data_IF_308855129639
#
_entry.id   IF_308855129639
#
_cell.length_a   1.000
_cell.length_b   1.000
_cell.length_c   1.000
_cell.angle_alpha   90.00
_cell.angle_beta   90.00
_cell.angle_gamma   90.00
#
_symmetry.space_group_name_H-M   'P 1'
#
loop_
_entity.id
_entity.type
_entity.pdbx_description
1 polymer ?
#
# COMPACT_ATOMS: atom_id res chain seq x y z
N UNK A 1 -9.88 -4.28 31.45
CA UNK A 1 -10.77 -5.52 30.62
C UNK A 1 -12.33 -4.78 29.53
N UNK A 2 -11.49 -4.37 28.61
CA UNK A 2 -12.50 -4.18 27.49
C UNK A 2 -13.07 -5.09 26.78
N UNK A 3 -14.50 -5.78 27.35
CA UNK A 3 -15.21 -6.83 27.22
C UNK A 3 -15.14 -6.96 25.72
N UNK A 4 -15.12 -8.22 25.29
CA UNK A 4 -15.18 -8.23 23.76
C UNK A 4 -16.19 -8.27 23.13
N UNK A 5 -17.17 -7.21 22.91
CA UNK A 5 -18.19 -6.51 22.35
C UNK A 5 -18.18 -7.50 20.85
N UNK A 6 -19.09 -8.32 20.86
CA UNK A 6 -20.15 -9.34 19.66
C UNK A 6 -20.10 -8.42 18.43
N UNK A 7 -19.26 -8.25 17.58
CA UNK A 7 -19.76 -7.17 16.50
C UNK A 7 -20.65 -8.03 15.44
N UNK A 8 -21.53 -8.91 15.77
CA UNK A 8 -22.34 -10.01 15.09
C UNK A 8 -22.22 -10.62 14.03
N UNK A 9 -23.02 -11.61 13.97
CA UNK A 9 -22.39 -12.78 12.95
C UNK A 9 -22.13 -12.22 11.55
N UNK A 10 -23.07 -11.21 11.19
CA UNK A 10 -23.12 -11.04 9.74
C UNK A 10 -21.51 -9.95 9.33
N UNK A 11 -21.54 -9.26 10.38
CA UNK A 11 -19.47 -8.47 10.56
C UNK A 11 -18.65 -9.77 10.30
N UNK A 12 -19.16 -10.90 11.18
CA UNK A 12 -17.87 -12.20 10.95
C UNK A 12 -17.95 -12.69 9.45
N UNK A 13 -18.80 -12.21 9.17
CA UNK A 13 -18.50 -13.18 7.56
C UNK A 13 -18.18 -12.37 6.59
N UNK A 14 -18.25 -10.87 7.16
CA UNK A 14 -17.62 -9.88 6.40
C UNK A 14 -15.61 -9.65 6.22
N UNK A 15 -15.47 -9.99 7.68
CA UNK A 15 -14.46 -9.66 8.15
C UNK A 15 -13.58 -11.26 7.50
N UNK A 16 -14.23 -12.46 8.22
CA UNK A 16 -13.49 -14.20 7.71
C UNK A 16 -13.32 -13.85 5.99
N UNK A 17 -14.13 -13.21 5.30
CA UNK A 17 -14.10 -12.96 3.51
C UNK A 17 -12.95 -11.85 3.72
N UNK A 18 -12.83 -11.22 4.32
CA UNK A 18 -11.60 -9.86 4.00
C UNK A 18 -10.59 -10.41 4.40
N UNK A 19 -10.28 -11.34 5.78
CA UNK A 19 -9.03 -12.28 5.74
C UNK A 19 -8.71 -13.21 5.37
N UNK A 20 -9.52 -14.02 4.32
CA UNK A 20 -9.15 -14.87 3.43
C UNK A 20 -8.49 -14.31 2.36
N UNK A 21 -9.12 -13.39 1.95
CA UNK A 21 -8.49 -12.68 0.94
C UNK A 21 -7.31 -11.85 0.98
N UNK A 22 -6.58 -11.45 2.48
CA UNK A 22 -5.70 -10.76 2.85
C UNK A 22 -4.59 -11.73 2.93
N UNK A 23 -4.74 -12.66 3.62
CA UNK A 23 -4.38 -14.10 3.59
C UNK A 23 -3.46 -14.66 2.49
N UNK A 24 -4.58 -14.57 1.33
CA UNK A 24 -4.13 -15.42 0.55
C UNK A 24 -3.13 -14.64 -0.56
N UNK A 25 -3.57 -12.90 -1.13
CA UNK A 25 -2.87 -11.90 -1.23
C UNK A 25 -1.30 -11.99 -0.39
N UNK A 26 -1.06 -11.72 1.16
CA UNK A 26 -0.65 -12.30 1.59
C UNK A 26 0.85 -13.28 0.83
N UNK A 27 0.00 -14.39 0.64
CA UNK A 27 1.22 -15.53 0.25
C UNK A 27 1.38 -15.34 -1.41
N UNK A 28 0.42 -14.58 -2.10
CA UNK A 28 0.79 -14.18 -3.12
C UNK A 28 1.32 -12.98 -3.43
N UNK A 29 1.98 -12.60 -2.05
CA UNK A 29 3.24 -11.40 -2.41
C UNK A 29 4.20 -11.32 -2.83
N UNK A 30 4.55 -10.29 -3.80
CA UNK A 30 5.65 -10.95 -5.00
C UNK A 30 5.29 -11.95 -6.23
N UNK A 31 4.50 -12.81 -6.34
CA UNK A 31 4.06 -14.30 -7.21
C UNK A 31 4.42 -13.42 -8.71
N UNK A 32 3.72 -12.38 -8.99
CA UNK A 32 3.50 -12.03 -10.28
C UNK A 32 5.64 -11.53 -10.77
N UNK A 33 5.83 -10.87 -10.11
CA UNK A 33 7.34 -10.58 -10.28
C UNK A 33 8.08 -11.75 -9.91
N UNK A 34 8.14 -12.13 -9.16
CA UNK A 34 8.56 -13.81 -9.05
C UNK A 34 8.49 -14.50 -10.30
N UNK A 35 7.39 -14.57 -10.56
CA UNK A 35 7.51 -15.57 -11.78
C UNK A 35 7.56 -15.02 -13.02
N UNK A 36 7.97 -13.52 -13.43
CA UNK A 36 8.05 -12.43 -14.38
C UNK A 36 9.89 -12.74 -14.49
N UNK A 37 10.32 -12.98 -13.35
CA UNK A 37 11.90 -13.21 -13.40
C UNK A 37 12.14 -14.38 -13.55
N UNK A 38 11.58 -15.80 -12.65
CA UNK A 38 12.28 -16.92 -12.85
C UNK A 38 11.39 -18.05 -13.74
N UNK A 39 10.51 -17.65 -14.40
CA UNK A 39 9.64 -18.21 -15.76
C UNK A 39 9.93 -17.78 -17.00
N UNK A 40 9.77 -15.97 -16.89
CA UNK A 40 9.48 -15.11 -18.21
C UNK A 40 10.90 -14.95 -18.60
N UNK A 41 11.65 -14.79 -17.33
CA UNK A 41 13.20 -14.30 -17.55
C UNK A 41 12.90 -12.90 -17.60
N UNK A 42 12.06 -11.77 -17.23
CA UNK A 42 11.81 -10.37 -17.57
C UNK A 42 12.85 -9.67 -17.26
N UNK A 43 13.13 -8.88 -17.77
CA UNK A 43 14.34 -7.75 -17.54
C UNK A 43 13.99 -6.77 -16.27
N UNK A 44 14.87 -5.86 -15.14
CA UNK A 44 14.81 -5.01 -14.51
C UNK A 44 13.63 -3.81 -15.00
N UNK A 45 13.28 -3.39 -16.31
CA UNK A 45 12.02 -2.75 -16.88
C UNK A 45 11.00 -3.37 -16.83
N UNK A 46 10.76 -4.43 -17.24
CA UNK A 46 9.63 -5.40 -17.65
C UNK A 46 9.13 -5.69 -15.82
N UNK A 47 10.18 -6.16 -14.40
CA UNK A 47 9.33 -6.29 -13.44
C UNK A 47 8.98 -5.25 -12.74
N UNK A 48 9.57 -4.06 -13.17
CA UNK A 48 9.46 -2.50 -12.20
C UNK A 48 8.12 -2.24 -13.14
N UNK A 49 7.76 -2.25 -14.80
CA UNK A 49 6.47 -1.84 -15.36
C UNK A 49 5.18 -2.85 -14.68
N UNK A 50 5.76 -4.10 -14.59
CA UNK A 50 4.87 -4.73 -13.48
C UNK A 50 4.21 -4.34 -12.63
N UNK A 51 5.16 -3.93 -11.66
CA UNK A 51 5.17 -3.05 -10.16
C UNK A 51 4.28 -1.83 -10.56
N UNK A 52 4.54 -1.17 -11.10
CA UNK A 52 3.63 0.23 -11.65
C UNK A 52 2.21 0.09 -11.76
N UNK A 53 2.07 -1.39 -12.54
CA UNK A 53 0.35 -1.57 -12.93
C UNK A 53 -0.21 -0.65 -12.09
N UNK A 54 0.04 -1.69 -10.74
CA UNK A 54 -1.22 -0.96 -9.51
C UNK A 54 -1.33 0.25 -9.32
N UNK A 55 -0.22 0.91 -8.99
CA UNK A 55 -0.34 2.31 -8.54
C UNK A 55 -1.02 2.57 -9.52
N UNK A 56 -0.37 2.55 -10.81
CA UNK A 56 -0.78 3.66 -11.92
C UNK A 56 -2.34 3.34 -11.94
N UNK A 57 -3.09 2.06 -11.70
CA UNK A 57 -3.94 1.82 -12.16
C UNK A 57 -5.25 2.12 -10.79
N UNK A 58 -4.42 2.27 -9.51
CA UNK A 58 -4.95 3.21 -8.51
C UNK A 58 -4.99 4.90 -8.99
N UNK A 59 -4.05 5.53 -9.51
CA UNK A 59 -4.03 7.21 -9.83
C UNK A 59 -5.37 7.12 -11.36
N UNK A 60 -5.66 6.18 -12.15
CA UNK A 60 -5.98 6.57 -13.02
C UNK A 60 -8.18 6.31 -12.84
N UNK A 61 -7.83 5.39 -12.14
CA UNK A 61 -9.15 4.57 -11.68
C UNK A 61 -9.95 4.84 -10.64
N UNK A 62 -9.20 5.65 -9.75
CA UNK A 62 -9.73 5.54 -8.21
C UNK A 62 -10.67 6.69 -8.23
N UNK A 63 -10.42 7.89 -9.61
CA UNK A 63 -11.62 9.09 -9.51
C UNK A 63 -13.06 8.43 -9.83
N UNK A 64 -13.01 7.53 -11.11
CA UNK A 64 -14.39 7.70 -11.93
C UNK A 64 -14.71 6.55 -11.12
N UNK A 65 -13.92 5.46 -10.44
CA UNK A 65 -14.49 4.51 -9.58
C UNK A 65 -15.20 4.38 -8.26
N UNK A 66 -15.28 5.69 -7.67
CA UNK A 66 -15.55 5.66 -6.37
C UNK A 66 -17.27 6.18 -6.70
N UNK A 67 -17.50 7.17 -7.63
CA UNK A 67 -19.14 7.37 -8.39
C UNK A 67 -20.00 6.27 -8.09
N UNK A 68 -19.48 4.96 -9.39
CA UNK A 68 -19.66 3.81 -9.80
C UNK A 68 -19.97 2.85 -8.82
N UNK A 69 -19.18 2.76 -7.67
CA UNK A 69 -19.56 1.65 -6.08
C UNK A 69 -20.72 2.80 -5.77
N UNK A 70 -20.67 3.91 -5.63
CA UNK A 70 -21.93 4.80 -4.93
C UNK A 70 -23.17 4.10 -4.77
N UNK A 71 -23.45 4.34 -6.50
CA UNK A 71 -24.60 3.36 -7.08
C UNK A 71 -24.79 2.02 -7.27
N UNK A 72 -24.00 1.77 -6.70
CA UNK A 72 -24.74 0.29 -6.78
C UNK A 72 -25.04 -0.45 -5.78
N UNK A 73 -25.27 -1.68 -5.33
CA UNK A 73 -25.36 -2.71 -4.55
C UNK A 73 -24.32 -3.22 -3.95
N UNK A 74 -23.36 -2.76 -2.74
CA UNK A 74 -22.11 -3.27 -2.30
C UNK A 74 -21.79 -4.46 -2.30
N UNK A 75 -22.75 -5.72 -2.01
CA UNK A 75 -22.46 -7.06 -1.87
C UNK A 75 -21.97 -7.68 -3.38
N UNK A 76 -23.15 -7.54 -4.21
CA UNK A 76 -22.65 -7.50 -5.97
C UNK A 76 -21.71 -7.39 -6.27
N UNK A 77 -21.29 -5.88 -6.06
CA UNK A 77 -20.08 -5.49 -6.53
C UNK A 77 -19.05 -6.23 -5.90
N UNK A 78 -19.03 -6.68 -4.35
CA UNK A 78 -17.62 -7.18 -3.77
C UNK A 78 -17.22 -8.91 -4.72
N UNK A 79 -18.78 -9.12 -4.49
CA UNK A 79 -18.76 -10.43 -4.55
C UNK A 79 -18.21 -10.68 -6.59
N UNK A 80 -18.38 -9.92 -7.00
CA UNK A 80 -18.12 -9.55 -8.87
C UNK A 80 -16.77 -8.99 -8.84
N UNK A 81 -16.14 -8.32 -7.90
CA UNK A 81 -14.83 -8.01 -8.08
C UNK A 81 -13.87 -8.96 -7.64
N UNK A 82 -14.09 -10.44 -6.65
CA UNK A 82 -13.57 -11.25 -5.98
C UNK A 82 -13.70 -12.35 -7.23
N UNK A 83 -14.60 -12.21 -8.09
CA UNK A 83 -14.85 -13.44 -9.16
C UNK A 83 -13.87 -12.82 -10.36
N UNK A 84 -13.87 -11.41 -10.59
CA UNK A 84 -13.24 -10.56 -11.38
C UNK A 84 -11.64 -11.06 -10.90
N UNK A 85 -11.02 -10.85 -9.65
CA UNK A 85 -9.80 -11.43 -9.72
C UNK A 85 -9.51 -12.44 -9.60
N UNK A 86 -10.22 -14.04 -9.12
CA UNK A 86 -10.26 -15.02 -9.39
C UNK A 86 -10.04 -15.42 -10.64
N UNK A 87 -10.84 -15.57 -11.58
CA UNK A 87 -10.95 -15.41 -12.87
C UNK A 87 -9.99 -14.97 -13.97
N UNK A 88 -9.27 -13.79 -13.48
CA UNK A 88 -7.76 -13.59 -13.71
C UNK A 88 -6.64 -13.62 -13.33
N UNK A 89 -6.65 -14.43 -12.23
CA UNK A 89 -5.45 -14.69 -11.28
C UNK A 89 -5.34 -16.53 -11.89
N UNK A 90 -6.61 -16.78 -12.20
CA UNK A 90 -6.83 -18.37 -12.57
C UNK A 90 -6.67 -18.74 -14.30
N UNK A 91 -5.81 -17.73 -15.08
CA UNK A 91 -5.76 -17.36 -16.40
C UNK A 91 -3.80 -17.68 -16.29
N UNK A 92 -3.25 -17.18 -15.14
CA UNK A 92 -1.90 -17.62 -15.28
C UNK A 92 -1.58 -19.38 -15.02
N UNK A 93 -1.81 -19.91 -14.08
CA UNK A 93 -1.71 -21.14 -14.00
C UNK A 93 -2.28 -22.33 -15.21
N UNK A 94 -3.19 -21.71 -15.85
CA UNK A 94 -3.73 -22.24 -17.34
C UNK A 94 -2.39 -22.11 -18.00
N UNK A 95 -2.36 -20.89 -18.40
CA UNK A 95 -1.11 -20.52 -19.54
C UNK A 95 0.26 -20.79 -19.34
N UNK A 96 0.51 -20.91 -17.92
CA UNK A 96 1.48 -21.65 -17.58
C UNK A 96 1.54 -23.38 -17.83
N UNK A 97 0.55 -24.43 -17.54
CA UNK A 97 0.76 -25.14 -18.28
C UNK A 97 0.68 -25.92 -19.18
N UNK A 98 0.15 -24.84 -20.08
CA UNK A 98 0.06 -25.10 -22.01
C UNK A 98 1.51 -24.19 -22.09
N UNK A 99 2.43 -23.96 -21.86
CA UNK A 99 3.52 -22.46 -22.24
C UNK A 99 3.07 -21.44 -23.01
N UNK A 100 1.85 -20.73 -22.52
CA UNK A 100 1.39 -19.93 -23.13
C UNK A 100 1.74 -18.31 -22.35
N UNK A 101 2.11 -18.93 -21.10
CA UNK A 101 2.50 -17.62 -20.09
C UNK A 101 3.45 -16.37 -20.93
N UNK A 102 2.71 -15.22 -21.23
CA UNK A 102 3.37 -14.25 -21.53
C UNK A 102 3.56 -12.69 -20.53
N UNK A 103 4.59 -12.22 -20.79
CA UNK A 103 4.21 -11.06 -19.67
C UNK A 103 3.20 -9.92 -19.84
N UNK A 104 2.65 -9.82 -21.67
CA UNK A 104 1.42 -8.99 -21.40
C UNK A 104 0.42 -9.41 -20.53
N UNK A 105 0.26 -10.63 -20.47
CA UNK A 105 -1.17 -10.88 -19.47
C UNK A 105 -0.51 -11.16 -18.44
N UNK A 106 0.58 -11.07 -18.00
CA UNK A 106 0.79 -10.64 -16.26
C UNK A 106 0.25 -9.40 -16.32
N UNK A 107 0.63 -8.47 -17.05
CA UNK A 107 0.44 -7.18 -17.02
C UNK A 107 -1.07 -6.89 -16.85
N UNK A 108 -2.23 -7.40 -17.69
CA UNK A 108 -3.13 -7.64 -17.82
C UNK A 108 -3.97 -7.96 -16.48
N UNK A 109 -3.60 -9.04 -15.62
CA UNK A 109 -3.58 -9.14 -14.54
C UNK A 109 -3.29 -8.98 -13.11
N UNK A 110 -2.52 -7.93 -13.08
CA UNK A 110 -2.02 -7.04 -12.41
C UNK A 110 -2.60 -6.20 -12.45
N UNK A 111 -3.23 -5.73 -13.95
CA UNK A 111 -4.52 -4.19 -13.98
C UNK A 111 -6.17 -4.58 -13.42
N UNK A 112 -6.06 -5.42 -14.14
CA UNK A 112 -7.44 -5.78 -13.39
C UNK A 112 -7.94 -6.34 -12.05
N UNK A 113 -6.28 -6.75 -11.48
CA UNK A 113 -6.37 -7.11 -9.89
C UNK A 113 -6.30 -6.16 -9.34
N UNK A 114 -5.61 -4.84 -9.54
CA UNK A 114 -5.65 -3.75 -8.97
C UNK A 114 -6.93 -3.22 -9.06
N UNK A 115 -7.94 -2.79 -10.12
CA UNK A 115 -8.80 -2.29 -10.18
C UNK A 115 -9.70 -2.93 -9.81
N UNK A 116 -10.43 -4.17 -9.51
CA UNK A 116 -11.35 -4.96 -9.00
C UNK A 116 -11.26 -4.87 -7.40
N UNK A 117 -9.40 -4.83 -6.81
CA UNK A 117 -9.14 -4.32 -5.60
C UNK A 117 -9.47 -3.07 -4.89
N UNK A 118 -9.51 -2.28 -5.60
CA UNK A 118 -9.83 -0.45 -5.45
C UNK A 118 -11.64 -0.84 -5.37
N UNK A 119 -12.29 -1.32 -6.02
CA UNK A 119 -13.99 -1.34 -6.36
C UNK A 119 -14.48 -2.01 -5.02
N UNK A 120 -13.69 -3.13 -4.72
CA UNK A 120 -14.00 -4.31 -3.77
C UNK A 120 -13.68 -3.70 -2.18
N UNK A 121 -12.57 -2.56 -1.60
CA UNK A 121 -12.46 -2.11 -0.95
C UNK A 121 -13.64 -0.94 -0.60
N UNK A 122 -14.44 -0.24 -1.86
CA UNK A 122 -14.75 1.19 -1.80
C UNK A 122 -16.01 0.43 -1.35
N UNK A 123 -16.04 -0.58 -1.87
CA UNK A 123 -17.99 -0.96 -1.66
C UNK A 123 -17.92 -1.96 -0.08
N UNK A 124 -16.45 -3.06 -0.18
CA UNK A 124 -16.53 -3.43 1.89
C UNK A 124 -16.31 -2.35 2.67
N UNK A 125 -15.80 -1.02 2.48
CA UNK A 125 -15.89 0.44 3.46
C UNK A 125 -17.52 0.48 3.67
N UNK A 126 -18.08 0.34 2.58
CA UNK A 126 -19.96 0.84 2.83
C UNK A 126 -20.59 0.11 3.20
N UNK A 127 -20.36 -1.16 2.90
CA UNK A 127 -20.60 -2.08 4.01
C UNK A 127 -20.56 -2.45 5.14
N UNK A 128 -19.12 -2.02 5.40
CA UNK A 128 -18.95 -2.30 6.87
C UNK A 128 -19.77 -0.88 8.09
N UNK A 129 -20.05 0.37 7.82
CA UNK A 129 -20.58 0.86 7.99
C UNK A 129 -22.06 0.94 8.13
N UNK A 130 -22.50 -0.14 7.00
CA UNK A 130 -24.71 -0.42 7.08
C UNK A 130 -24.06 -1.88 7.87
N UNK A 131 -23.34 -2.38 8.64
CA UNK A 131 -23.22 -3.80 9.30
C UNK A 131 -23.02 -3.36 10.55
N UNK A 132 -22.03 -2.84 10.91
CA UNK A 132 -22.13 -2.35 12.61
C UNK A 132 -22.30 -1.23 12.88
N UNK A 133 -22.92 -1.25 13.88
CA UNK A 133 -22.90 0.45 14.51
C UNK A 133 -22.00 1.34 14.94
N UNK A 134 -22.31 2.53 14.56
CA UNK A 134 -21.61 3.85 14.67
C UNK A 134 -19.97 3.49 15.66
N UNK A 135 -20.58 2.99 17.17
CA UNK A 135 -19.76 3.20 18.21
C UNK A 135 -19.00 2.09 18.27
N UNK A 136 -19.18 0.90 17.55
CA UNK A 136 -18.09 -0.25 17.41
C UNK A 136 -17.65 -0.38 15.79
N UNK A 137 -17.17 0.90 15.08
CA UNK A 137 -16.56 1.01 14.10
C UNK A 137 -15.02 1.03 13.84
N UNK A 138 -14.76 2.01 15.03
CA UNK A 138 -13.46 1.48 15.36
C UNK A 138 -13.01 0.45 15.94
N UNK A 139 -13.38 -0.70 16.61
CA UNK A 139 -13.36 -2.08 16.89
C UNK A 139 -13.32 -2.40 15.76
N UNK A 140 -14.27 -2.78 14.96
CA UNK A 140 -14.46 -3.17 13.57
C UNK A 140 -13.08 -3.19 12.65
N UNK A 141 -12.91 -1.94 12.43
CA UNK A 141 -11.92 -1.63 11.61
C UNK A 141 -10.32 -1.86 12.13
N UNK A 142 -10.28 -1.63 13.51
CA UNK A 142 -9.24 -2.24 14.52
C UNK A 142 -8.69 -3.97 13.76
N UNK A 143 -9.64 -4.80 13.69
CA UNK A 143 -9.86 -6.24 13.11
C UNK A 143 -9.78 -6.16 11.93
N UNK A 144 -9.82 -5.41 10.90
CA UNK A 144 -9.29 -5.36 9.84
C UNK A 144 -7.51 -4.89 9.45
N UNK A 145 -7.03 -3.83 10.44
CA UNK A 145 -6.25 -3.48 10.09
C UNK A 145 -5.21 -4.35 11.03
N UNK A 146 -5.74 -5.35 11.71
CA UNK A 146 -4.78 -6.15 12.05
C UNK A 146 -4.45 -7.64 11.52
N UNK A 147 -6.00 -7.89 11.03
CA UNK A 147 -5.65 -8.61 9.46
C UNK A 147 -5.09 -8.09 8.59
N UNK A 148 -4.70 -7.00 8.24
CA UNK A 148 -3.85 -6.57 7.48
C UNK A 148 -2.41 -6.70 7.72
N UNK A 149 -2.22 -5.99 8.78
CA UNK A 149 -0.37 -5.98 9.08
C UNK A 149 -0.21 -7.65 9.61
N UNK A 150 -0.87 -8.26 10.06
CA UNK A 150 -0.51 -10.02 10.25
C UNK A 150 -0.56 -10.78 8.78
N UNK A 151 -0.91 -10.90 7.76
CA UNK A 151 -1.43 -11.35 6.38
C UNK A 151 0.12 -10.37 5.65
N UNK A 152 0.52 -8.93 6.19
CA UNK A 152 1.67 -8.79 5.21
C UNK A 152 3.02 -9.45 6.16
N UNK A 153 3.28 -9.50 7.33
CA UNK A 153 4.10 -10.35 7.85
C UNK A 153 4.25 -11.51 8.03
N UNK A 154 3.41 -12.22 7.58
CA UNK A 154 3.63 -13.86 7.37
C UNK A 154 3.38 -14.48 6.40
N UNK A 155 2.60 -13.54 5.24
CA UNK A 155 2.11 -13.88 4.17
C UNK A 155 3.56 -14.37 3.34
N UNK A 156 4.70 -13.36 2.52
CA UNK A 156 5.40 -13.70 1.72
C UNK A 156 6.48 -14.28 2.65
N UNK A 157 7.12 -14.53 4.36
CA UNK A 157 7.74 -16.24 4.32
C UNK A 157 6.83 -17.35 3.90
N UNK A 158 5.65 -17.47 4.26
CA UNK A 158 5.17 -18.67 3.72
C UNK A 158 5.05 -18.41 2.62
N UNK A 159 4.57 -17.36 1.82
CA UNK A 159 4.68 -17.37 0.05
C UNK A 159 5.60 -18.15 -0.29
N UNK A 160 6.96 -17.32 0.01
CA UNK A 160 8.52 -17.78 -0.14
C UNK A 160 8.66 -19.29 -0.35
N UNK A 161 8.30 -19.51 0.67
CA UNK A 161 8.26 -21.00 1.15
C UNK A 161 7.68 -22.19 0.10
N UNK A 162 6.21 -21.85 -0.09
CA UNK A 162 5.67 -22.63 -0.29
C UNK A 162 6.02 -22.50 -2.44
N UNK A 163 6.69 -20.80 -3.23
CA UNK A 163 7.36 -21.05 -4.27
C UNK A 163 8.68 -21.96 -4.41
N UNK A 164 9.03 -21.94 -3.11
CA UNK A 164 10.47 -23.07 -2.96
C UNK A 164 10.26 -24.09 -3.18
N UNK A 165 9.29 -24.69 -2.49
CA UNK A 165 8.54 -26.32 -2.30
C UNK A 165 8.01 -26.91 -3.26
N UNK A 166 6.98 -25.81 -4.03
CA UNK A 166 5.61 -26.09 -4.57
C UNK A 166 5.74 -25.48 -6.38
N UNK A 167 6.85 -24.82 -6.49
CA UNK A 167 6.86 -23.80 -7.63
C UNK A 167 6.12 -22.20 -7.59
N UNK A 168 6.60 -21.61 -8.49
CA UNK A 168 5.97 -19.78 -8.61
C UNK A 168 4.58 -19.78 -8.46
N UNK A 169 4.11 -20.90 -9.47
CA UNK A 169 2.47 -20.81 -9.36
C UNK A 169 1.91 -21.15 -8.57
N UNK A 170 2.20 -21.65 -7.45
CA UNK A 170 1.44 -22.10 -6.27
C UNK A 170 0.62 -21.39 -5.53
N UNK A 171 1.60 -20.25 -5.09
CA UNK A 171 1.07 -18.89 -4.50
C UNK A 171 -0.01 -18.37 -5.37
N UNK A 172 -0.14 -17.97 -6.47
CA UNK A 172 -0.93 -17.27 -7.53
C UNK A 172 -2.48 -18.18 -7.40
N UNK A 173 -2.39 -19.63 -7.22
CA UNK A 173 -3.42 -20.66 -7.27
C UNK A 173 -4.22 -20.10 -5.70
N UNK A 174 -3.07 -20.15 -4.80
CA UNK A 174 -3.60 -20.29 -3.57
C UNK A 174 -4.29 -19.11 -3.27
N UNK A 175 -3.75 -17.72 -3.74
CA UNK A 175 -4.42 -16.53 -3.88
C UNK A 175 -5.61 -16.53 -4.77
N UNK A 176 -5.76 -17.10 -5.87
CA UNK A 176 -6.91 -17.20 -6.52
C UNK A 176 -8.10 -17.62 -6.36
N UNK A 177 -8.10 -18.93 -5.38
CA UNK A 177 -8.93 -19.64 -4.62
C UNK A 177 -9.18 -18.74 -3.53
N UNK A 178 -8.11 -18.18 -2.42
CA UNK A 178 -8.51 -17.20 -1.95
C UNK A 178 -9.68 -16.18 -1.45
N UNK A 179 -9.91 -15.71 -3.03
CA UNK A 179 -11.10 -14.62 -3.97
C UNK A 179 -11.70 -15.57 -3.93
N UNK A 180 -12.21 -16.33 -4.31
CA UNK A 180 -13.42 -17.31 -4.65
C UNK A 180 -14.10 -17.65 -3.51
N UNK A 181 -12.88 -18.15 -2.36
CA UNK A 181 -13.65 -18.23 -0.83
C UNK A 181 -14.11 -16.83 -0.43
N UNK A 182 -13.29 -15.64 -0.50
CA UNK A 182 -13.65 -14.41 -0.38
C UNK A 182 -15.55 -14.14 -0.71
N UNK A 183 -15.43 -14.22 -1.99
CA UNK A 183 -16.70 -14.66 -2.90
C UNK A 183 -18.05 -14.74 -1.85
N UNK A 184 -17.69 -16.03 -1.79
CA UNK A 184 -18.59 -17.08 -1.19
C UNK A 184 -18.86 -16.91 0.54
N UNK A 185 -17.64 -16.18 1.07
CA UNK A 185 -18.50 -15.71 2.61
C UNK A 185 -18.90 -14.20 2.35
N UNK A 186 -19.13 -13.95 1.11
CA UNK A 186 -20.05 -12.85 1.03
C UNK A 186 -21.23 -13.16 0.47
N UNK A 187 -21.50 -13.83 0.25
CA UNK A 187 -22.75 -14.68 -0.05
C UNK A 187 -23.65 -15.14 0.97
N UNK A 188 -22.96 -14.94 2.01
CA UNK A 188 -23.53 -15.57 3.27
C UNK A 188 -23.93 -14.76 4.56
N UNK A 189 -23.20 -13.20 3.39
CA UNK A 189 -24.09 -12.47 4.52
C UNK A 189 -25.46 -12.31 4.03
N UNK A 190 -26.16 -12.03 5.02
CA UNK A 190 -27.96 -12.08 4.84
C UNK A 190 -28.46 -10.43 5.48
N UNK A 191 -29.43 -10.35 5.01
CA UNK A 191 -29.68 -8.92 5.29
C UNK A 191 -30.28 -8.18 4.08
N UNK A 192 -31.12 -7.07 4.63
CA UNK A 192 -31.75 -6.44 3.27
C UNK A 192 -30.52 -5.28 3.49
N UNK A 193 -29.92 -5.21 2.09
CA UNK A 193 -29.02 -3.76 1.47
C UNK A 193 -29.88 -2.57 1.23
N UNK A 194 -29.44 -1.39 1.96
CA UNK A 194 -29.92 -0.28 1.70
C UNK A 194 -29.98 -0.08 0.45
N UNK A 195 -31.09 -0.04 -0.20
CA UNK A 195 -31.41 0.45 -1.91
C UNK A 195 -30.44 1.55 -2.14
N UNK A 196 -29.73 1.39 -3.42
CA UNK A 196 -28.66 2.35 -4.05
C UNK A 196 -29.34 3.97 -4.04
N UNK A 197 -29.09 5.09 -3.42
CA UNK A 197 -28.79 6.57 -3.20
C UNK A 197 -29.48 7.06 -4.45
N UNK A 198 -30.94 6.49 -5.16
CA UNK A 198 -31.21 7.37 -6.48
C UNK A 198 -31.34 8.78 -7.11
N UNK A 199 -31.20 9.69 -5.31
CA UNK A 199 -31.11 11.16 -5.80
C UNK A 199 -29.99 11.41 -5.41
N UNK A 200 -28.53 12.23 -5.87
CA UNK A 200 -27.90 12.58 -5.52
C UNK A 200 -27.25 12.52 -6.66
N UNK A 201 -27.46 13.04 -7.88
CA UNK A 201 -26.41 13.97 -8.83
C UNK A 201 -25.58 15.06 -8.29
N UNK A 202 -24.62 14.58 -7.52
CA UNK A 202 -23.31 15.69 -7.39
C UNK A 202 -22.61 14.60 -8.24
N UNK A 203 -22.66 15.16 -9.47
CA UNK A 203 -21.14 14.97 -10.36
C UNK A 203 -19.64 15.36 -9.54
N UNK A 204 -18.89 14.74 -9.93
CA UNK A 204 -17.69 15.12 -8.89
C UNK A 204 -17.13 15.86 -10.17
N UNK A 205 -17.43 16.91 -10.05
CA UNK A 205 -16.91 17.50 -10.78
C UNK A 205 -15.14 17.73 -11.11
N UNK A 206 -15.06 17.82 -12.36
CA UNK A 206 -13.13 17.53 -12.62
C UNK A 206 -12.76 18.33 -11.41
N UNK A 207 -13.30 20.19 -11.45
CA UNK A 207 -13.04 20.88 -11.13
C UNK A 207 -13.12 20.64 -9.45
N UNK A 208 -13.96 20.17 -9.03
CA UNK A 208 -14.02 19.35 -7.37
C UNK A 208 -12.22 18.71 -6.69
N UNK A 209 -11.79 17.75 -7.75
CA UNK A 209 -10.24 17.58 -7.70
C UNK A 209 -9.04 18.11 -7.57
N UNK A 210 -9.37 19.35 -8.00
CA UNK A 210 -8.64 20.49 -8.22
C UNK A 210 -8.68 21.78 -7.18
N UNK A 211 -9.58 21.66 -6.61
CA UNK A 211 -9.75 22.21 -4.99
C UNK A 211 -8.65 21.63 -4.29
N UNK A 212 -8.57 20.00 -4.23
CA UNK A 212 -8.22 19.05 -3.09
C UNK A 212 -6.48 19.74 -3.86
N UNK A 213 -5.75 19.92 -4.97
CA UNK A 213 -4.55 19.97 -5.18
C UNK A 213 -4.40 21.38 -5.02
N UNK A 214 -5.48 22.36 -5.26
CA UNK A 214 -5.21 23.94 -4.94
C UNK A 214 -4.83 24.51 -3.54
N UNK A 215 -5.67 23.63 -2.69
CA UNK A 215 -5.14 23.65 -0.90
C UNK A 215 -4.19 22.71 -0.70
N UNK A 216 -3.52 21.98 -1.15
CA UNK A 216 -2.21 21.15 -0.89
C UNK A 216 -1.19 21.94 -1.64
N UNK A 217 -1.29 22.73 -2.46
CA UNK A 217 -0.29 23.29 -3.15
C UNK A 217 -0.21 25.09 -3.13
N UNK A 218 -1.32 25.47 -2.43
CA UNK A 218 -1.39 26.94 -2.13
C UNK A 218 -1.06 27.03 -0.78
N UNK A 219 -0.66 26.14 0.36
CA UNK A 219 -0.30 26.00 2.16
C UNK A 219 0.77 25.30 2.22
N UNK A 220 2.01 26.25 2.22
CA UNK A 220 3.89 25.99 2.22
C UNK A 220 3.57 24.71 2.96
N UNK A 221 3.49 24.45 4.36
CA UNK A 221 3.72 23.19 5.00
C UNK A 221 3.20 22.09 4.12
N UNK A 222 1.87 21.80 3.93
CA UNK A 222 1.47 20.92 2.79
C UNK A 222 2.10 20.63 2.47
N UNK A 223 2.23 21.78 1.27
CA UNK A 223 3.02 21.72 -0.20
C UNK A 223 4.41 21.15 0.01
N UNK A 224 4.90 21.58 0.80
CA UNK A 224 6.60 20.80 1.17
C UNK A 224 6.31 19.50 1.91
N UNK A 225 5.40 19.29 2.72
CA UNK A 225 5.49 17.45 2.86
C UNK A 225 4.87 16.84 2.11
N UNK A 226 3.86 17.35 1.39
CA UNK A 226 3.76 16.24 0.25
C UNK A 226 4.28 15.77 -0.71
N UNK A 227 5.36 17.26 -1.54
CA UNK A 227 6.20 16.68 -2.28
C UNK A 227 7.13 15.75 -1.65
N UNK A 228 7.86 15.85 -0.08
CA UNK A 228 8.95 15.13 -0.03
C UNK A 228 8.17 13.69 0.29
N UNK A 229 6.87 13.70 0.65
CA UNK A 229 6.26 12.22 0.93
C UNK A 229 6.19 11.61 -0.16
N UNK A 230 5.39 11.99 -1.76
CA UNK A 230 5.17 11.90 -2.78
C UNK A 230 6.74 11.16 -3.43
N UNK A 231 7.99 11.86 -3.24
CA UNK A 231 9.32 11.48 -3.98
C UNK A 231 10.09 10.37 -2.91
N UNK A 232 9.66 10.59 -1.29
CA UNK A 232 10.25 9.54 -0.57
C UNK A 232 9.67 8.19 -0.79
N UNK A 233 8.11 8.18 -0.52
CA UNK A 233 6.97 7.05 -0.45
C UNK A 233 7.77 6.31 -2.64
N UNK A 234 7.69 7.20 -3.53
CA UNK A 234 8.04 6.95 -4.63
C UNK A 234 9.54 6.20 -4.92
N UNK A 235 10.38 6.86 -4.02
CA UNK A 235 11.38 6.16 -4.39
C UNK A 235 11.69 4.93 -3.74
N UNK A 236 11.22 4.53 -2.68
CA UNK A 236 11.49 3.69 -1.61
C UNK A 236 10.36 2.47 -2.41
N UNK A 237 9.43 2.61 -2.75
CA UNK A 237 8.44 1.63 -4.06
C UNK A 237 9.00 1.94 -5.07
N UNK A 238 10.01 2.12 -5.40
CA UNK A 238 10.50 1.58 -6.67
C UNK A 238 11.86 0.76 -6.61
N UNK A 239 12.13 0.37 -5.45
CA UNK A 239 13.32 -0.32 -5.19
C UNK A 239 13.26 -1.85 -4.89
N UNK A 240 11.99 -2.07 -4.62
CA UNK A 240 10.83 -3.62 -4.64
C UNK A 240 11.30 -4.95 -6.09
N UNK A 241 11.08 -3.51 -6.83
CA UNK A 241 11.50 -4.62 -8.12
C UNK A 241 12.60 -4.51 -8.75
N UNK A 242 13.75 -3.49 -8.19
CA UNK A 242 15.10 -4.00 -8.47
C UNK A 242 15.73 -5.28 -7.43
N UNK A 243 15.30 -5.06 -6.35
CA UNK A 243 15.53 -5.99 -5.24
C UNK A 243 15.45 -7.56 -5.69
N UNK A 244 13.69 -7.65 -5.99
CA UNK A 244 13.61 -8.90 -6.62
C UNK A 244 14.23 -9.35 -7.94
N UNK A 245 14.51 -8.68 -9.11
CA UNK A 245 16.00 -8.98 -9.88
C UNK A 245 17.19 -8.74 -9.15
N UNK A 246 17.74 -8.28 -8.33
CA UNK A 246 18.92 -7.94 -7.56
C UNK A 246 19.13 -9.57 -6.86
N UNK A 247 17.74 -9.92 -5.95
CA UNK A 247 18.56 -11.10 -5.13
C UNK A 247 18.03 -12.33 -5.56
N UNK A 248 17.27 -12.13 -6.45
CA UNK A 248 16.68 -13.27 -7.11
C UNK A 248 17.29 -14.14 -8.24
N UNK A 249 18.00 -13.23 -9.37
CA UNK A 249 18.88 -13.07 -10.27
C UNK A 249 20.36 -12.84 -10.25
N UNK A 250 20.57 -12.13 -9.73
CA UNK A 250 22.23 -11.75 -9.67
C UNK A 250 22.99 -12.49 -8.52
N UNK A 251 22.29 -12.15 -7.19
CA UNK A 251 22.98 -12.80 -5.95
C UNK A 251 22.37 -14.40 -5.63
N UNK A 252 21.43 -14.60 -6.99
CA UNK A 252 21.23 -16.19 -6.38
C UNK A 252 20.47 -16.60 -5.04
N UNK A 253 19.60 -15.72 -4.45
CA UNK A 253 18.85 -16.03 -3.21
C UNK A 253 18.01 -17.09 -3.59
N UNK A 254 17.52 -18.16 -2.80
CA UNK A 254 16.41 -18.90 -2.71
C UNK A 254 14.83 -17.76 -2.28
N UNK A 255 13.70 -18.27 -2.92
CA UNK A 255 12.45 -17.57 -3.24
C UNK A 255 12.23 -17.59 -1.55
N UNK A 256 12.52 -18.15 -0.39
CA UNK A 256 11.84 -17.94 1.07
C UNK A 256 13.11 -16.89 1.38
N UNK A 257 14.21 -16.98 1.45
CA UNK A 257 15.19 -15.41 1.60
C UNK A 257 14.74 -14.38 1.34
N UNK A 258 14.02 -13.96 0.18
CA UNK A 258 13.83 -13.26 -0.70
C UNK A 258 12.01 -12.76 -0.06
N UNK A 259 11.79 -13.67 0.74
CA UNK A 259 9.88 -13.48 1.59
C UNK A 259 10.45 -12.82 2.53
N UNK A 260 11.19 -13.10 3.04
CA UNK A 260 11.76 -13.44 4.95
C UNK A 260 12.37 -11.42 4.83
N UNK A 261 13.43 -11.27 3.92
CA UNK A 261 13.93 -10.18 3.82
C UNK A 261 12.89 -9.04 3.66
N UNK A 262 11.83 -9.05 3.50
CA UNK A 262 10.63 -7.81 3.49
C UNK A 262 9.20 -8.11 4.75
N UNK A 263 9.38 -9.70 5.11
CA UNK A 263 8.52 -9.80 5.96
C UNK A 263 8.92 -9.31 7.52
N UNK A 264 10.38 -9.92 8.01
CA UNK A 264 10.75 -9.69 9.10
C UNK A 264 10.91 -8.33 9.40
N UNK A 265 11.12 -7.49 8.32
CA UNK A 265 11.19 -6.16 8.94
C UNK A 265 9.60 -5.22 9.42
N UNK A 266 8.68 -5.79 9.13
CA UNK A 266 7.31 -5.50 9.06
C UNK A 266 6.59 -5.21 10.68
N UNK A 267 7.72 -5.76 11.35
CA UNK A 267 7.99 -6.04 13.07
C UNK A 267 8.14 -4.13 13.58
N UNK A 268 9.28 -3.93 12.83
CA UNK A 268 9.31 -2.01 12.88
C UNK A 268 8.67 -1.50 12.80
N UNK A 269 6.99 -1.88 11.47
CA UNK A 269 5.93 -1.24 12.02
C UNK A 269 5.37 -1.09 13.06
N UNK A 270 5.32 -1.90 14.23
CA UNK A 270 4.27 -1.74 15.01
C UNK A 270 6.05 -0.96 16.43
N UNK A 271 6.52 -1.16 16.18
CA UNK A 271 7.96 -0.65 16.78
C UNK A 271 7.61 0.85 16.44
N UNK A 272 7.75 1.19 15.23
CA UNK A 272 7.41 2.75 15.12
C UNK A 272 6.19 3.52 15.24
N UNK A 273 4.79 2.70 15.31
CA UNK A 273 3.53 2.99 15.54
C UNK A 273 3.30 3.44 16.66
N UNK A 274 3.24 2.47 17.66
CA UNK A 274 4.53 2.28 19.44
C UNK A 274 4.78 4.19 19.83
N UNK A 275 5.86 4.12 19.41
CA UNK A 275 6.99 5.29 19.40
C UNK A 275 6.37 6.57 19.35
N UNK A 276 5.46 6.60 18.32
CA UNK A 276 5.07 7.89 17.79
C UNK A 276 4.08 9.20 18.26
N UNK A 277 3.76 8.30 19.20
CA UNK A 277 3.27 9.30 20.26
C UNK A 277 3.78 9.81 21.24
N UNK A 278 4.85 9.00 21.84
CA UNK A 278 5.88 9.64 22.88
C UNK A 278 6.57 10.48 22.12
N UNK A 279 6.84 10.01 20.89
CA UNK A 279 8.62 11.10 20.69
C UNK A 279 7.27 12.36 20.26
N UNK A 280 6.22 12.49 19.75
CA UNK A 280 5.44 13.93 19.44
C UNK A 280 5.35 14.54 20.75
N UNK A 281 5.37 13.50 21.77
CA UNK A 281 4.48 14.62 22.83
C UNK A 281 6.13 15.19 23.57
N UNK A 282 7.04 13.98 23.53
CA UNK A 282 8.46 14.98 23.89
C UNK A 282 9.51 15.63 22.87
N UNK A 283 8.90 15.55 21.62
CA UNK A 283 9.59 16.55 20.49
C UNK A 283 9.16 17.45 20.25
N UNK A 284 7.95 17.13 20.09
CA UNK A 284 6.83 17.89 19.43
C UNK A 284 7.17 17.34 17.79
N UNK A 285 5.61 17.60 16.89
CA UNK A 285 5.57 17.77 15.01
C UNK A 285 6.87 17.97 14.89
N UNK A 286 7.32 19.50 14.74
CA UNK A 286 7.91 19.90 14.17
C UNK A 286 9.70 19.09 13.81
N UNK A 287 9.99 18.50 15.07
CA UNK A 287 11.49 18.03 15.47
C UNK A 287 10.85 16.49 14.76
N UNK A 288 9.88 16.02 14.59
CA UNK A 288 9.73 14.56 14.57
C UNK A 288 9.13 15.01 12.70
N UNK A 289 9.04 15.80 11.91
CA UNK A 289 8.97 16.21 10.78
C UNK A 289 11.07 16.40 10.30
N UNK A 290 11.61 16.73 10.80
CA UNK A 290 12.75 17.09 10.45
C UNK A 290 13.57 16.12 10.73
N UNK A 291 13.82 15.54 12.26
CA UNK A 291 14.73 14.75 12.46
C UNK A 291 14.01 13.09 11.94
N UNK A 292 13.49 12.43 12.20
CA UNK A 292 12.71 11.17 11.21
C UNK A 292 12.53 11.56 9.91
N UNK A 293 11.97 12.87 9.39
CA UNK A 293 11.95 13.05 7.92
C UNK A 293 13.42 12.83 7.35
N UNK A 294 14.42 13.08 8.13
CA UNK A 294 15.37 13.25 7.42
C UNK A 294 15.98 11.52 7.69
N UNK A 295 16.39 10.74 9.18
CA UNK A 295 16.42 9.62 9.39
C UNK A 295 15.97 8.70 7.98
N UNK A 296 14.94 8.32 7.83
CA UNK A 296 14.06 7.40 6.88
C UNK A 296 14.63 7.99 5.07
N UNK A 297 15.46 8.92 5.24
CA UNK A 297 16.15 9.20 3.93
C UNK A 297 17.55 8.57 3.66
N UNK A 298 18.28 8.06 4.91
CA UNK A 298 19.49 7.78 4.77
C UNK A 298 19.73 6.29 4.63
N UNK A 299 18.39 5.38 5.44
CA UNK A 299 18.67 4.26 5.48
C UNK A 299 18.79 3.48 3.67
N UNK A 300 18.23 3.79 2.64
CA UNK A 300 17.85 3.64 1.37
C UNK A 300 19.11 3.44 0.55
N UNK A 301 20.02 3.99 0.62
CA UNK A 301 21.41 3.80 -0.21
C UNK A 301 22.64 2.42 0.65
N UNK A 302 21.57 2.09 1.71
CA UNK A 302 22.13 0.85 2.19
C UNK A 302 21.74 -0.46 0.65
N UNK A 303 21.08 -0.23 -0.08
CA UNK A 303 20.52 -1.29 -0.37
C UNK A 303 21.45 -1.44 -1.69
N UNK A 304 22.48 -0.60 -2.27
CA UNK A 304 23.52 -0.51 -3.04
C UNK A 304 24.41 -1.21 -2.98
N UNK A 305 25.02 -1.87 -1.53
CA UNK A 305 25.78 -2.38 -1.06
C UNK A 305 25.70 -3.79 -0.33
N UNK A 306 23.96 -4.64 -1.46
CA UNK A 306 23.81 -5.74 -0.86
C UNK A 306 24.79 -6.21 -1.53
N UNK A 307 25.28 -7.85 -0.68
CA UNK A 307 26.18 -8.57 -1.05
C UNK A 307 25.67 -10.44 -1.26
N UNK A 308 26.06 -10.90 -1.74
CA UNK A 308 25.56 -12.43 -2.16
C UNK A 308 25.69 -13.17 -0.69
N UNK A 309 25.05 -13.70 -0.02
CA UNK A 309 24.90 -14.85 1.32
C UNK A 309 23.96 -13.90 2.60
N UNK A 310 24.25 -14.59 3.44
CA UNK A 310 23.97 -14.60 4.52
C UNK A 310 24.12 -12.88 5.44
N UNK A 311 25.23 -12.16 4.80
CA UNK A 311 25.01 -11.01 4.88
C UNK A 311 24.56 -9.70 4.34
N UNK A 312 24.13 -10.16 2.81
CA UNK A 312 23.49 -9.32 2.18
C UNK A 312 21.78 -9.22 2.74
N UNK A 313 21.35 -10.70 3.54
CA UNK A 313 20.20 -10.90 3.52
C UNK A 313 19.65 -10.37 5.01
N UNK A 314 21.10 -9.88 6.15
CA UNK A 314 21.32 -9.19 7.27
C UNK A 314 20.86 -7.48 6.56
N UNK A 315 21.59 -7.11 5.37
CA UNK A 315 21.47 -5.95 4.90
C UNK A 315 20.60 -5.34 4.64
N UNK A 316 19.98 -6.45 3.77
CA UNK A 316 18.23 -6.29 3.30
C UNK A 316 17.61 -5.84 4.46
N UNK A 317 17.29 -7.03 5.45
CA UNK A 317 16.52 -6.60 6.59
C UNK A 317 16.54 -5.50 7.33
N UNK A 318 17.83 -5.70 7.84
CA UNK A 318 17.65 -4.56 8.48
C UNK A 318 18.04 -2.95 7.85
N UNK A 319 18.11 -2.45 6.77
CA UNK A 319 18.09 -1.72 6.02
C UNK A 319 16.49 -1.28 5.71
N UNK A 320 15.68 -2.33 5.07
CA UNK A 320 13.69 -2.38 5.55
C UNK A 320 13.58 -1.98 6.93
N UNK A 321 14.05 -2.41 7.77
CA UNK A 321 13.74 -2.74 9.12
C UNK A 321 13.80 -1.16 9.56
N UNK A 322 14.75 -0.57 9.62
CA UNK A 322 15.10 0.94 10.08
C UNK A 322 14.34 1.79 9.03
N UNK A 323 13.79 1.49 7.85
CA UNK A 323 12.79 2.23 6.80
C UNK A 323 11.29 2.01 7.14
N UNK A 324 11.09 1.18 7.62
CA UNK A 324 9.70 0.59 7.97
C UNK A 324 9.48 1.70 9.44
N UNK A 325 10.36 1.19 10.30
CA UNK A 325 10.36 2.15 11.64
C UNK A 325 10.10 3.41 11.44
N UNK A 326 10.94 4.28 10.58
CA UNK A 326 10.90 5.69 10.42
C UNK A 326 9.63 5.59 9.98
N UNK A 327 9.22 5.35 8.98
CA UNK A 327 7.52 5.56 8.20
C UNK A 327 6.67 5.63 8.80
N UNK A 328 6.14 4.35 9.97
CA UNK A 328 5.46 4.25 10.80
C UNK A 328 5.29 4.83 11.71
N UNK A 329 6.52 5.71 12.35
CA UNK A 329 6.52 6.62 12.93
C UNK A 329 6.52 8.17 12.72
N UNK A 330 6.62 8.64 11.42
CA UNK A 330 6.19 9.40 10.74
C UNK A 330 4.81 10.08 10.06
N UNK A 331 4.14 8.21 9.41
CA UNK A 331 3.09 8.54 8.84
C UNK A 331 1.78 8.86 9.63
N UNK A 332 1.75 8.90 10.93
CA UNK A 332 0.35 9.23 11.56
C UNK A 332 0.76 10.44 12.10
N UNK A 333 1.90 11.34 12.31
CA UNK A 333 2.10 12.86 12.53
C UNK A 333 1.80 12.97 11.16
N UNK A 334 2.21 12.93 9.92
CA UNK A 334 1.44 13.40 8.75
C UNK A 334 0.59 13.23 8.78
N UNK A 335 -0.41 12.32 8.93
CA UNK A 335 -1.70 12.29 8.62
C UNK A 335 -2.85 12.98 9.86
N UNK A 336 -2.68 13.39 11.00
CA UNK A 336 -2.79 14.68 11.95
C UNK A 336 -2.42 15.71 11.40
N UNK A 337 -1.08 16.04 10.91
CA UNK A 337 -1.03 17.48 10.55
C UNK A 337 -1.68 18.01 9.31
N UNK A 338 -1.89 16.97 8.14
CA UNK A 338 -2.68 17.40 6.95
C UNK A 338 -4.34 17.44 7.53
N UNK A 339 -4.70 17.03 8.27
CA UNK A 339 -6.17 17.02 9.42
C UNK A 339 -6.46 18.02 9.28
N UNK A 340 -5.73 18.55 10.50
CA UNK A 340 -5.74 19.62 11.16
C UNK A 340 -5.63 21.35 10.19
N UNK A 341 -4.95 20.79 8.99
CA UNK A 341 -4.87 21.84 8.41
C UNK A 341 -5.39 21.83 7.04
N UNK A 342 -6.37 21.14 6.98
CA UNK A 342 -7.61 21.10 6.00
C UNK A 342 -9.32 20.98 6.46
N UNK A 343 -9.43 22.50 5.62
CA UNK A 343 -10.78 22.72 5.97
C UNK A 343 -11.80 21.58 6.13
N UNK A 344 -12.89 21.56 7.23
CA UNK A 344 -13.55 20.26 6.70
C UNK A 344 -14.60 19.86 5.76
N UNK A 345 -14.46 20.67 5.22
CA UNK A 345 -15.32 20.89 3.89
C UNK A 345 -14.58 20.39 2.31
N UNK A 346 -12.73 20.46 2.84
CA UNK A 346 -12.25 19.86 1.78
C UNK A 346 -11.47 18.98 2.14
N UNK A 347 -11.47 18.52 3.05
CA UNK A 347 -10.79 16.82 4.10
C UNK A 347 -10.37 15.98 2.92
N UNK A 348 -12.18 15.23 2.25
CA UNK A 348 -12.42 14.33 1.15
C UNK A 348 -11.24 15.04 0.13
N UNK A 349 -11.25 15.88 -0.58
CA UNK A 349 -10.37 16.48 -1.93
C UNK A 349 -9.52 16.13 -1.46
N UNK A 350 -8.92 16.23 -0.37
CA UNK A 350 -7.48 16.60 -0.34
C UNK A 350 -7.23 15.53 0.21
N UNK A 351 -7.84 14.47 0.37
CA UNK A 351 -7.33 12.95 0.64
C UNK A 351 -7.37 12.25 -0.42
N UNK A 352 -8.40 12.49 -1.14
CA UNK A 352 -8.58 11.66 -2.60
C UNK A 352 -7.02 12.42 -3.50
N UNK A 353 -6.56 13.68 -4.00
CA UNK A 353 -5.68 14.26 -4.40
C UNK A 353 -4.32 13.74 -3.90
N UNK A 354 -4.11 13.90 -2.51
CA UNK A 354 -3.07 13.12 -1.71
C UNK A 354 -2.49 11.67 -2.24
N UNK A 355 -3.95 10.89 -2.38
CA UNK A 355 -3.67 9.22 -2.89
C UNK A 355 -3.42 9.21 -4.25
N UNK A 356 -3.82 9.91 -5.04
CA UNK A 356 -3.87 9.83 -6.36
C UNK A 356 -2.37 10.33 -6.57
N UNK A 357 -1.83 11.35 -5.91
CA UNK A 357 -0.20 11.75 -6.06
C UNK A 357 0.70 11.22 -5.66
N UNK A 358 0.34 9.97 -4.62
CA UNK A 358 0.80 9.10 -4.03
C UNK A 358 0.87 8.01 -4.91
N UNK A 359 0.00 7.37 -5.52
CA UNK A 359 0.29 6.38 -6.15
C UNK A 359 0.67 6.90 -8.03
N UNK A 360 0.79 7.79 -8.56
CA UNK A 360 1.25 8.50 -9.86
C UNK A 360 2.39 8.59 -9.74
N UNK A 361 3.01 8.99 -8.24
CA UNK A 361 4.56 9.15 -7.98
C UNK A 361 5.04 7.44 -7.84
N UNK A 362 4.67 6.82 -7.43
CA UNK A 362 4.76 5.32 -7.07
C UNK A 362 4.90 4.68 -8.52
N UNK A 363 4.29 4.84 -9.49
CA UNK A 363 3.90 4.44 -10.76
C UNK A 363 5.27 4.65 -11.58
N UNK A 364 5.13 6.38 -11.93
CA UNK A 364 6.49 7.13 -12.32
C UNK A 364 7.60 6.78 -11.89
N UNK A 365 7.88 6.81 -10.87
CA UNK A 365 9.46 6.49 -10.16
C UNK A 365 9.51 4.89 -10.17
N UNK A 366 8.33 3.89 -9.67
CA UNK A 366 9.00 2.88 -10.32
C UNK A 366 9.34 2.41 -11.57
N UNK A 367 8.43 2.73 -12.54
CA UNK A 367 8.68 2.97 -14.20
C UNK A 367 10.17 3.98 -14.66
N UNK A 368 10.46 4.43 -14.24
CA UNK A 368 11.75 5.21 -14.73
C UNK A 368 12.96 4.39 -13.79
N UNK A 369 12.99 3.98 -12.49
CA UNK A 369 13.67 3.12 -11.75
C UNK A 369 14.17 1.98 -12.99
N UNK A 370 12.82 1.41 -13.30
CA UNK A 370 13.09 0.00 -14.40
C UNK A 370 13.85 0.36 -15.68
N UNK A 371 13.59 1.71 -15.92
CA UNK A 371 14.11 1.89 -17.30
C UNK A 371 15.62 2.18 -17.16
N UNK A 372 16.25 2.73 -16.12
CA UNK A 372 17.50 3.12 -15.53
C UNK A 372 18.18 1.55 -15.22
N UNK A 373 17.77 1.02 -14.70
CA UNK A 373 18.52 -0.09 -14.38
C UNK A 373 17.95 -1.20 -15.24
N UNK A 374 17.27 -1.31 -16.33
CA UNK A 374 17.79 -1.88 -17.75
C UNK A 374 18.76 -1.36 -19.02
N UNK A 375 19.17 -0.14 -18.69
CA UNK A 375 20.40 0.69 -19.56
C UNK A 375 21.54 0.70 -18.86
N UNK A 376 21.43 -0.08 -17.34
CA UNK A 376 22.69 0.32 -17.02
C UNK A 376 23.09 -0.92 -15.58
N UNK A 377 22.15 -1.11 -14.72
CA UNK A 377 22.06 -1.84 -13.58
C UNK A 377 21.17 -2.20 -12.40
N UNK A 378 20.25 -3.35 -12.53
CA UNK A 378 19.69 -3.04 -10.58
C UNK A 378 20.12 -2.07 -9.75
N UNK A 379 22.02 -2.60 -9.72
CA UNK A 379 22.47 -1.83 -8.30
C UNK A 379 22.52 -0.23 -8.53
N UNK A 380 23.01 0.21 -10.10
CA UNK A 380 23.24 1.19 -10.16
C UNK A 380 21.61 2.24 -9.98
N UNK A 381 20.39 1.79 -10.17
CA UNK A 381 19.57 2.14 -10.33
C UNK A 381 18.85 2.23 -8.77
N UNK A 382 19.24 1.83 -8.02
CA UNK A 382 19.28 1.12 -6.19
C UNK A 382 19.90 2.21 -5.36
N UNK A 383 21.42 2.80 -6.39
CA UNK A 383 22.64 3.97 -5.80
C UNK A 383 22.11 5.08 -6.26
N UNK A 384 21.21 5.24 -7.47
CA UNK A 384 20.68 6.52 -8.00
C UNK A 384 19.34 7.02 -7.13
N UNK A 385 18.12 5.59 -6.72
CA UNK A 385 17.35 6.11 -5.88
C UNK A 385 17.65 6.04 -4.67
N UNK A 386 18.93 5.69 -3.83
CA UNK A 386 19.06 6.25 -2.33
C UNK A 386 19.77 7.65 -2.47
N UNK A 387 20.68 8.20 -3.65
CA UNK A 387 21.35 9.54 -3.77
C UNK A 387 20.05 10.59 -3.75
N UNK A 388 19.12 10.35 -4.61
CA UNK A 388 17.63 11.13 -4.64
C UNK A 388 17.06 10.97 -3.32
N UNK A 389 16.98 10.39 -3.03
CA UNK A 389 16.23 10.13 -1.74
C UNK A 389 16.95 11.27 -0.43
N UNK A 390 18.36 11.12 -0.26
CA UNK A 390 19.20 11.74 0.58
C UNK A 390 19.07 13.21 0.47
N UNK A 391 17.93 13.76 -1.06
CA UNK A 391 18.08 15.56 -1.47
C UNK A 391 16.59 15.48 -0.72
N UNK A 392 15.76 14.76 -0.50
CA UNK A 392 14.33 14.72 -0.22
C UNK A 392 14.36 15.68 1.20
N UNK A 393 15.04 15.64 1.96
CA UNK A 393 15.19 16.42 3.45
C UNK A 393 14.82 18.47 3.45
N UNK A 394 15.46 18.29 2.03
CA UNK A 394 15.31 19.69 1.41
C UNK A 394 14.38 20.40 1.02
N UNK A 395 13.30 19.58 0.80
CA UNK A 395 11.79 19.57 0.98
C UNK A 395 11.17 19.94 1.92
N UNK A 396 11.29 18.98 3.62
CA UNK A 396 11.07 19.54 4.74
C UNK A 396 10.88 20.84 4.84
N UNK A 397 9.84 21.19 5.69
CA UNK A 397 9.00 22.27 5.60
C UNK A 397 9.75 23.02 7.29
N UNK A 398 10.33 24.59 6.56
CA UNK A 398 10.78 25.83 7.60
C UNK A 398 10.35 25.77 9.16
N UNK A 399 10.95 26.20 9.95
CA UNK A 399 9.94 26.34 11.15
C UNK A 399 8.99 27.88 11.21
N UNK A 400 9.33 28.58 10.22
CA UNK A 400 8.54 29.15 9.84
C UNK A 400 7.28 29.35 8.87
N UNK A 401 7.54 27.82 8.54
CA UNK A 401 6.39 27.51 7.23
C UNK A 401 4.91 26.78 7.95
N UNK A 402 5.35 26.36 9.45
CA UNK A 402 4.59 25.82 10.31
C UNK A 402 4.12 26.71 11.55
N UNK A 403 2.89 26.79 11.66
CA UNK A 403 2.18 27.88 12.25
C UNK A 403 2.26 27.06 13.74
N UNK A 404 3.29 27.98 14.58
CA UNK A 404 2.85 27.30 16.33
C UNK A 404 1.64 27.59 17.08
N UNK A 405 1.13 26.09 17.36
CA UNK A 405 0.05 26.08 18.19
C UNK A 405 0.33 26.58 19.35
N UNK A 406 0.23 27.54 19.26
CA UNK A 406 0.36 28.54 20.74
C UNK A 406 -0.95 27.98 21.40
N UNK A 407 -0.81 26.71 22.76
CA UNK A 407 -2.05 26.54 23.85
C UNK A 407 -2.73 27.35 24.02
N UNK A 408 -3.78 27.33 24.08
CA UNK A 408 -5.10 28.26 24.36
C UNK A 408 -5.24 28.31 25.54
N UNK A 409 -4.27 27.67 26.79
CA UNK A 409 -4.51 27.48 28.08
C UNK A 409 -4.60 29.08 28.40
N UNK A 410 -3.55 29.83 27.92
CA UNK A 410 -3.19 31.45 28.44
C UNK A 410 -4.25 32.60 28.30
N UNK A 411 -5.23 32.44 27.75
CA UNK A 411 -6.07 33.65 27.80
C UNK A 411 -7.54 33.15 28.45
N UNK A 412 -7.56 32.69 29.42
CA UNK A 412 -8.59 32.39 30.31
C UNK A 412 -8.75 33.19 31.86
N UNK A 413 -7.57 33.76 32.24
CA UNK A 413 -7.29 34.24 33.25
C UNK A 413 -6.99 36.05 33.49
N UNK A 414 -7.81 37.08 32.67
CA UNK A 414 -7.81 38.12 33.16
C UNK A 414 -9.09 39.02 33.09
#
# INVERSE_FOLDING_TARGET
MVGRRRLGRQFGWLWASYAVSAYGSGLGFGALPLIAVLVLRAGPAEVSALSAVGPAVGALIAVPLAPWVEFRRKRPVMIMMDLARFAAMATIPVAYAFGWLSFVQLLVVSAVVAAAKIAFNAAGGACLKALVRPDDLLVANARFESTNWSSIAVGPPLGGAAIGLFGPVTTVVADALSYLLSALGITAIRGQEEAPRTTGKSPVRAGALLDGWRHLMGHPGLRALYLNNMLVGGLIMATEPLLAVLLLRQLAFPPWQYGLAFAAPCVGGLIGSRLARRVVVRYGQHAVFRTVGTLRAIWLIGLAFVRPGVVGLVTVMAVELAIIINMSLYSPVLATYRLEHTPKHLVARTLSAWSIGQQASIAVLTALAGLLADVTSPRTALTVAGLLILATPLLLPRRDQMPQHEPELARGHS
#
